data_IF_899638087169
#
_entry.id   IF_899638087169
#
_cell.length_a   1.000
_cell.length_b   1.000
_cell.length_c   1.000
_cell.angle_alpha   90.00
_cell.angle_beta   90.00
_cell.angle_gamma   90.00
#
_symmetry.space_group_name_H-M   'P 1'
#
loop_
_entity.id
_entity.type
_entity.pdbx_description
1 polymer ?
#
# COMPACT_ATOMS: atom_id res chain seq x y z
N UNK A 1 -23.10 -40.37 13.95
CA UNK A 1 -23.42 -38.69 13.58
C UNK A 1 -22.29 -37.83 14.12
N UNK A 2 -21.08 -38.53 14.32
CA UNK A 2 -19.95 -37.48 14.00
C UNK A 2 -19.11 -37.17 12.68
N UNK A 3 -19.33 -37.80 11.98
CA UNK A 3 -18.89 -37.51 10.55
C UNK A 3 -19.36 -35.86 9.81
N UNK A 4 -20.44 -35.74 10.52
CA UNK A 4 -20.81 -34.48 9.57
C UNK A 4 -20.21 -33.02 9.90
N UNK A 5 -19.59 -33.15 11.18
CA UNK A 5 -18.67 -32.28 11.56
C UNK A 5 -17.17 -31.88 11.03
N UNK A 6 -16.66 -33.05 10.24
CA UNK A 6 -15.81 -32.60 10.05
C UNK A 6 -15.09 -31.71 8.38
N UNK A 7 -16.51 -31.21 7.81
CA UNK A 7 -16.12 -30.64 6.72
C UNK A 7 -16.74 -29.04 7.39
N UNK A 8 -16.95 -28.75 8.70
CA UNK A 8 -17.10 -27.09 8.67
C UNK A 8 -15.90 -26.70 9.54
N UNK A 9 -14.92 -26.99 9.35
CA UNK A 9 -14.04 -26.06 9.90
C UNK A 9 -14.10 -25.00 10.05
N UNK A 10 -14.24 -24.12 9.07
CA UNK A 10 -14.55 -22.85 8.90
C UNK A 10 -16.24 -21.97 9.85
N UNK A 11 -16.56 -23.09 10.69
CA UNK A 11 -17.92 -22.52 10.82
C UNK A 11 -17.88 -21.70 12.21
N UNK A 12 -16.56 -21.46 12.38
CA UNK A 12 -16.96 -20.15 13.34
C UNK A 12 -17.54 -18.77 13.06
N UNK A 13 -17.86 -18.44 12.95
CA UNK A 13 -18.52 -17.25 12.69
C UNK A 13 -18.02 -15.75 12.54
N UNK A 14 -17.23 -15.50 13.76
CA UNK A 14 -17.02 -14.57 13.33
C UNK A 14 -15.55 -14.11 12.97
N UNK A 15 -14.99 -14.82 12.53
CA UNK A 15 -13.63 -15.17 11.70
C UNK A 15 -14.02 -15.21 10.13
N UNK A 16 -15.13 -15.49 9.69
CA UNK A 16 -15.61 -15.86 8.28
C UNK A 16 -15.41 -14.25 7.98
N UNK A 17 -15.91 -13.32 8.51
CA UNK A 17 -16.08 -11.74 7.75
C UNK A 17 -14.45 -11.38 7.41
N UNK A 18 -13.76 -11.34 8.91
CA UNK A 18 -12.22 -10.75 8.61
C UNK A 18 -11.86 -11.33 7.48
N UNK A 19 -11.41 -13.02 7.45
CA UNK A 19 -11.34 -13.78 6.82
C UNK A 19 -11.23 -13.53 5.21
N UNK A 20 -12.38 -13.37 5.24
CA UNK A 20 -13.36 -12.65 3.79
C UNK A 20 -12.93 -11.46 3.22
N UNK A 21 -12.91 -10.39 3.48
CA UNK A 21 -12.19 -8.96 4.00
C UNK A 21 -11.14 -8.71 3.39
N UNK A 22 -10.42 -9.95 4.15
CA UNK A 22 -8.78 -10.07 4.12
C UNK A 22 -8.47 -11.15 2.97
N UNK A 23 -9.00 -12.06 1.96
CA UNK A 23 -8.83 -12.14 1.11
C UNK A 23 -9.26 -11.81 -0.28
N UNK A 24 -10.54 -10.83 -0.33
CA UNK A 24 -11.16 -10.06 -1.20
C UNK A 24 -9.71 -8.33 -1.41
N UNK A 25 -9.24 -7.92 -0.12
CA UNK A 25 -8.14 -7.10 -0.32
C UNK A 25 -7.01 -7.45 -1.38
N UNK A 26 -6.15 -8.64 -0.29
CA UNK A 26 -4.72 -9.16 -1.48
C UNK A 26 -5.13 -9.34 -2.62
N UNK A 27 -6.32 -9.94 -3.09
CA UNK A 27 -6.60 -10.66 -4.77
C UNK A 27 -7.27 -9.61 -5.13
N UNK A 28 -7.80 -8.58 -4.87
CA UNK A 28 -8.30 -7.39 -5.40
C UNK A 28 -7.11 -6.71 -6.16
N UNK A 29 -6.07 -5.85 -4.70
CA UNK A 29 -4.77 -5.40 -5.00
C UNK A 29 -3.87 -6.09 -6.36
N UNK A 30 -3.47 -7.66 -5.63
CA UNK A 30 -3.04 -8.39 -6.35
C UNK A 30 -2.98 -8.40 -8.01
N UNK A 31 -4.58 -8.27 -8.66
CA UNK A 31 -5.08 -8.44 -9.37
C UNK A 31 -4.80 -6.30 -10.28
N UNK A 32 -4.72 -5.96 -9.57
CA UNK A 32 -4.68 -4.16 -9.79
C UNK A 32 -3.50 -4.33 -10.33
N UNK A 33 -2.53 -4.62 -9.92
CA UNK A 33 -0.94 -4.73 -10.20
C UNK A 33 -0.58 -5.54 -11.32
N UNK A 34 -1.64 -6.36 -11.44
CA UNK A 34 -0.95 -7.46 -12.59
C UNK A 34 -1.85 -6.92 -14.05
N UNK A 35 -2.94 -5.92 -13.81
CA UNK A 35 -3.54 -5.30 -15.31
C UNK A 35 -2.89 -3.74 -15.32
N UNK A 36 -2.32 -3.28 -14.39
CA UNK A 36 -1.32 -2.60 -14.14
C UNK A 36 0.20 -2.66 -15.23
N UNK A 37 0.69 -3.54 -14.85
CA UNK A 37 1.85 -4.17 -15.44
C UNK A 37 1.73 -4.68 -16.82
N UNK A 38 0.52 -5.31 -16.87
CA UNK A 38 0.09 -5.51 -18.60
C UNK A 38 -0.51 -4.22 -19.34
N UNK A 39 -1.11 -3.58 -18.68
CA UNK A 39 -2.04 -2.35 -19.64
C UNK A 39 -1.67 -1.00 -19.46
N UNK A 40 -1.19 -0.95 -18.58
CA UNK A 40 -0.53 0.54 -17.76
C UNK A 40 -1.70 0.98 -16.77
N UNK A 41 -0.86 2.12 -15.80
CA UNK A 41 -1.50 2.42 -14.76
C UNK A 41 -2.81 2.83 -15.26
N UNK A 42 -3.70 3.48 -15.68
CA UNK A 42 -5.44 3.15 -15.77
C UNK A 42 -5.80 1.67 -15.53
N UNK A 43 -5.45 1.20 -15.90
CA UNK A 43 -5.77 -0.52 -15.82
C UNK A 43 -6.26 -0.74 -14.55
N UNK A 44 -4.97 -0.41 -13.64
CA UNK A 44 -5.11 -0.61 -12.38
C UNK A 44 -6.70 -1.21 -11.73
N UNK A 45 -7.31 -0.01 -11.87
CA UNK A 45 -8.53 0.18 -11.07
C UNK A 45 -9.66 -0.99 -11.42
N UNK A 46 -9.83 -0.96 -13.03
CA UNK A 46 -10.51 -1.97 -13.33
C UNK A 46 -9.93 -3.75 -12.67
N UNK A 47 -8.91 -3.50 -12.69
CA UNK A 47 -8.32 -5.02 -12.41
C UNK A 47 -8.66 -5.36 -10.85
N UNK A 48 -8.31 -4.43 -9.89
CA UNK A 48 -9.18 -4.06 -8.61
C UNK A 48 -10.13 -4.56 -8.55
N UNK A 49 -11.33 -3.56 -8.80
CA UNK A 49 -12.70 -4.42 -8.89
C UNK A 49 -13.09 -5.75 -9.75
N UNK A 50 -12.67 -6.67 -10.83
CA UNK A 50 -12.43 -7.45 -11.59
C UNK A 50 -12.17 -8.28 -10.27
N UNK A 51 -10.65 -8.60 -10.09
CA UNK A 51 -9.75 -9.36 -8.75
C UNK A 51 -11.24 -8.89 -7.45
N UNK A 52 -11.45 -8.57 -7.05
CA UNK A 52 -12.26 -8.18 -5.41
C UNK A 52 -13.30 -9.09 -5.81
N UNK A 53 -14.35 -8.67 -7.01
CA UNK A 53 -15.24 -9.32 -7.49
C UNK A 53 -15.18 -11.03 -7.74
N UNK A 54 -15.03 -11.61 -8.36
CA UNK A 54 -14.52 -12.93 -8.31
C UNK A 54 -13.80 -13.70 -7.42
N UNK A 55 -13.00 -13.06 -6.12
CA UNK A 55 -12.48 -13.68 -4.99
C UNK A 55 -13.79 -13.47 -4.01
N UNK A 56 -14.75 -12.47 -4.18
CA UNK A 56 -15.85 -12.64 -3.36
C UNK A 56 -16.71 -13.71 -3.59
N UNK A 57 -16.50 -13.88 -5.40
CA UNK A 57 -18.04 -15.03 -5.30
C UNK A 57 -17.26 -15.92 -5.06
N UNK A 58 -16.07 -16.60 -5.61
CA UNK A 58 -15.43 -17.79 -5.36
C UNK A 58 -15.77 -17.86 -3.43
N UNK A 59 -15.01 -17.52 -2.71
CA UNK A 59 -15.39 -17.27 -1.17
C UNK A 59 -16.90 -17.38 -0.59
N UNK A 60 -17.77 -16.89 -1.18
CA UNK A 60 -18.96 -17.33 -1.18
C UNK A 60 -19.62 -18.39 -1.52
N UNK A 61 -19.44 -19.33 -2.40
CA UNK A 61 -19.42 -20.40 -2.86
C UNK A 61 -18.72 -21.46 -2.13
N UNK A 62 -17.26 -20.91 -1.84
CA UNK A 62 -16.87 -21.96 -1.00
C UNK A 62 -17.84 -22.06 0.59
N UNK A 63 -18.01 -21.22 0.81
CA UNK A 63 -18.87 -21.01 2.42
C UNK A 63 -20.02 -21.36 2.36
N UNK A 64 -20.79 -21.67 1.06
CA UNK A 64 -22.57 -22.18 0.83
C UNK A 64 -22.16 -23.36 0.23
N UNK A 65 -21.18 -23.82 -0.49
CA UNK A 65 -21.41 -24.78 -1.36
C UNK A 65 -22.73 -24.46 -2.42
N UNK A 66 -22.86 -23.55 -2.85
CA UNK A 66 -24.32 -23.29 -3.88
C UNK A 66 -23.52 -22.19 -4.84
N UNK A 67 -23.45 -22.36 -6.18
CA UNK A 67 -23.32 -21.49 -6.95
C UNK A 67 -24.77 -20.16 -7.06
N UNK A 68 -25.72 -20.11 -6.16
CA UNK A 68 -26.63 -19.04 -6.23
C UNK A 68 -26.11 -18.40 -5.05
N UNK A 69 -25.28 -18.49 -4.14
CA UNK A 69 -24.88 -17.68 -3.07
C UNK A 69 -23.85 -16.32 -3.90
N UNK A 70 -23.12 -16.53 -5.17
CA UNK A 70 -23.01 -15.53 -5.70
C UNK A 70 -23.94 -14.28 -5.28
N UNK A 71 -25.07 -14.37 -6.07
CA UNK A 71 -25.72 -12.93 -5.26
C UNK A 71 -26.36 -12.55 -4.12
N UNK A 72 -26.17 -13.53 -3.10
CA UNK A 72 -26.92 -13.64 -2.16
C UNK A 72 -26.63 -12.09 -1.05
N UNK A 73 -25.19 -11.57 -1.50
CA UNK A 73 -24.93 -10.59 -0.09
C UNK A 73 -24.08 -9.47 -1.26
N UNK A 74 -25.22 -8.65 -2.10
CA UNK A 74 -24.21 -7.49 -2.78
C UNK A 74 -24.25 -6.64 -2.00
N UNK A 75 -24.28 -6.08 -0.82
CA UNK A 75 -23.66 -5.38 0.56
C UNK A 75 -22.57 -5.48 0.64
N UNK A 76 -22.64 -6.75 1.37
CA UNK A 76 -21.17 -7.11 1.81
C UNK A 76 -19.88 -6.84 0.56
N UNK A 77 -20.29 -7.32 -0.15
CA UNK A 77 -19.19 -6.67 -1.51
C UNK A 77 -19.45 -5.30 -1.97
N UNK A 78 -20.05 -4.68 -2.23
CA UNK A 78 -20.46 -3.40 -2.17
C UNK A 78 -19.98 -2.83 -0.73
N UNK A 79 -19.70 -2.85 0.02
CA UNK A 79 -19.02 -2.56 1.20
C UNK A 79 -17.32 -2.53 1.26
N UNK A 80 -16.87 -3.96 0.91
CA UNK A 80 -15.71 -4.50 0.66
C UNK A 80 -15.45 -3.16 -0.57
N UNK A 81 -15.88 -3.10 -1.47
CA UNK A 81 -15.31 -2.23 -3.09
C UNK A 81 -15.19 -0.69 -1.97
N UNK A 82 -15.89 -0.46 -1.36
CA UNK A 82 -15.78 1.18 -0.74
C UNK A 82 -14.36 1.01 0.00
N UNK A 83 -14.41 0.28 1.18
CA UNK A 83 -13.72 0.40 1.62
C UNK A 83 -11.89 0.37 0.52
N UNK A 84 -11.76 -0.74 -0.27
CA UNK A 84 -10.76 -0.91 -0.80
C UNK A 84 -10.36 0.47 -1.87
N UNK A 85 -11.16 0.91 -2.46
CA UNK A 85 -11.42 1.67 -3.05
C UNK A 85 -11.08 3.53 -2.20
N UNK A 86 -11.33 3.32 -1.12
CA UNK A 86 -11.19 4.48 -0.60
C UNK A 86 -9.50 4.28 0.46
N UNK A 87 -9.41 3.03 1.04
CA UNK A 87 -8.00 2.84 1.35
C UNK A 87 -6.99 3.22 0.29
N UNK A 88 -7.15 2.70 -1.04
CA UNK A 88 -6.29 2.88 -2.05
C UNK A 88 -6.10 4.08 -2.68
N UNK A 89 -7.26 5.02 -2.57
CA UNK A 89 -7.46 6.66 -2.82
C UNK A 89 -6.90 7.77 -1.87
N UNK A 90 -7.04 6.67 -0.45
CA UNK A 90 -5.81 7.17 0.82
C UNK A 90 -4.88 7.28 0.67
N UNK A 91 -4.60 6.27 0.16
CA UNK A 91 -2.55 5.72 -0.59
C UNK A 91 -2.04 7.40 -1.15
N UNK A 92 -3.12 7.14 -2.36
CA UNK A 92 -2.44 7.97 -3.42
C UNK A 92 -2.63 8.93 -3.22
N UNK A 93 -3.12 9.48 -2.82
CA UNK A 93 -3.12 11.35 -2.59
C UNK A 93 -2.47 11.35 -1.04
N UNK A 94 -1.72 10.42 -0.69
CA UNK A 94 -0.67 10.54 0.85
C UNK A 94 -1.94 11.27 1.70
N UNK A 95 -3.20 11.03 2.12
CA UNK A 95 -3.96 11.28 3.32
C UNK A 95 -2.87 11.41 4.34
N UNK A 96 -2.19 10.46 4.72
CA UNK A 96 -1.65 10.16 5.76
C UNK A 96 -0.25 11.36 6.01
N UNK A 97 0.43 11.53 5.10
CA UNK A 97 1.35 12.30 4.94
C UNK A 97 2.84 11.90 5.21
N UNK A 98 2.75 10.53 5.03
CA UNK A 98 3.91 9.51 5.40
C UNK A 98 5.07 9.65 3.66
N UNK A 99 4.36 10.07 2.52
CA UNK A 99 5.18 9.87 1.34
C UNK A 99 6.02 11.19 1.51
N UNK A 100 5.15 12.53 2.32
CA UNK A 100 6.06 13.41 2.62
C UNK A 100 6.49 14.35 3.82
N UNK A 101 6.87 12.81 4.64
CA UNK A 101 6.99 12.85 5.82
C UNK A 101 9.00 13.30 5.89
N UNK A 102 9.17 14.30 6.37
CA UNK A 102 10.51 14.88 6.68
C UNK A 102 10.70 14.80 8.04
N UNK A 103 11.98 14.12 8.30
CA UNK A 103 13.23 14.28 10.03
C UNK A 103 12.82 15.77 10.10
N UNK A 104 13.03 16.83 11.72
CA UNK A 104 13.54 17.22 12.03
C UNK A 104 14.48 18.16 11.64
N UNK A 105 14.96 19.19 10.77
CA UNK A 105 16.54 19.05 10.60
C UNK A 105 17.29 19.12 11.88
N UNK A 106 16.94 19.46 13.19
CA UNK A 106 17.61 19.71 14.10
C UNK A 106 17.79 18.31 14.84
N UNK A 107 17.17 17.39 14.67
CA UNK A 107 17.17 15.59 15.11
C UNK A 107 18.02 14.84 14.03
N UNK A 108 18.52 15.76 13.40
CA UNK A 108 19.50 14.85 11.99
C UNK A 108 21.08 15.06 12.76
N UNK A 109 21.68 13.63 12.97
CA UNK A 109 23.27 13.66 13.35
C UNK A 109 23.70 13.50 12.80
N UNK A 110 23.25 12.39 11.85
CA UNK A 110 24.20 11.87 11.12
C UNK A 110 22.90 11.55 9.09
N UNK A 111 23.70 11.66 8.11
CA UNK A 111 23.08 11.30 6.63
C UNK A 111 23.89 10.23 5.93
N UNK A 112 23.44 8.97 5.31
CA UNK A 112 24.10 8.44 5.00
C UNK A 112 23.34 8.17 3.58
N UNK A 113 23.96 8.40 2.39
CA UNK A 113 23.44 8.25 0.93
C UNK A 113 24.20 7.01 0.36
N UNK A 114 23.13 6.25 0.46
CA UNK A 114 23.49 4.29 -0.06
C UNK A 114 23.49 4.46 -1.62
N UNK A 115 24.80 4.88 -2.13
CA UNK A 115 25.59 4.93 -3.65
C UNK A 115 26.13 3.16 -4.01
N UNK A 116 26.41 2.51 -2.56
CA UNK A 116 26.27 0.95 -2.64
C UNK A 116 27.79 0.69 -2.97
N UNK A 117 28.71 1.91 -2.80
CA UNK A 117 29.96 2.21 -2.92
C UNK A 117 30.86 1.63 -0.98
N UNK A 118 29.74 1.81 -0.10
CA UNK A 118 30.14 1.90 1.24
C UNK A 118 30.94 2.75 1.98
N UNK A 119 30.43 4.35 1.73
CA UNK A 119 31.00 5.48 1.64
C UNK A 119 30.81 5.92 3.06
N UNK A 120 31.17 6.53 4.29
CA UNK A 120 31.02 6.27 5.39
C UNK A 120 29.98 7.77 5.53
N UNK A 121 29.48 7.47 6.75
CA UNK A 121 27.71 8.50 7.18
C UNK A 121 28.56 10.22 7.02
N UNK A 122 27.96 11.09 6.60
CA UNK A 122 28.14 12.13 6.42
C UNK A 122 27.34 13.07 8.00
N UNK A 123 28.67 13.47 8.48
CA UNK A 123 28.27 13.71 9.67
C UNK A 123 29.07 15.49 9.81
N UNK A 124 28.94 16.22 9.04
CA UNK A 124 29.23 17.57 8.63
C UNK A 124 27.99 18.34 8.36
N UNK A 125 27.74 18.97 9.23
CA UNK A 125 26.96 20.04 9.23
C UNK A 125 26.51 20.41 8.04
N UNK A 126 27.16 20.98 7.55
CA UNK A 126 27.04 21.38 6.46
C UNK A 126 26.81 20.16 4.80
N UNK A 127 27.12 19.13 5.14
CA UNK A 127 26.91 18.41 4.13
C UNK A 127 25.35 17.65 4.48
N UNK A 128 24.96 17.97 5.64
CA UNK A 128 24.03 17.63 6.54
C UNK A 128 22.56 18.83 5.64
N UNK A 129 23.35 19.78 5.50
CA UNK A 129 21.83 20.62 5.31
C UNK A 129 22.01 20.86 3.99
N UNK A 130 22.91 20.41 3.04
CA UNK A 130 22.82 20.30 1.56
C UNK A 130 21.93 18.95 1.37
N UNK A 131 21.95 18.05 2.03
CA UNK A 131 21.37 16.53 1.50
C UNK A 131 19.90 16.72 2.25
N UNK A 132 19.71 17.34 3.21
CA UNK A 132 18.28 18.09 3.78
C UNK A 132 17.43 18.80 2.89
N UNK A 133 18.47 19.35 2.11
CA UNK A 133 17.49 20.82 0.84
C UNK A 133 17.08 19.66 -0.34
N UNK A 134 18.49 18.66 -0.52
CA UNK A 134 17.74 17.98 -1.76
C UNK A 134 16.35 17.09 -1.21
N UNK A 135 16.04 16.70 0.02
CA UNK A 135 15.45 16.22 0.60
C UNK A 135 14.19 16.92 0.53
N UNK A 136 14.12 17.64 0.79
CA UNK A 136 12.71 19.07 0.49
C UNK A 136 12.41 19.49 -1.05
N UNK A 137 13.40 19.51 -1.99
CA UNK A 137 13.15 19.86 -3.01
C UNK A 137 12.51 18.36 -3.59
N UNK A 138 13.25 17.25 -3.58
CA UNK A 138 12.42 15.95 -3.76
C UNK A 138 11.14 15.79 -3.60
N UNK A 139 10.51 16.04 -2.05
CA UNK A 139 9.27 15.88 -1.47
C UNK A 139 8.33 17.02 -2.28
N UNK A 140 8.94 18.11 -2.57
CA UNK A 140 8.04 19.25 -3.39
C UNK A 140 8.00 18.73 -4.92
N UNK A 141 8.90 17.94 -5.35
CA UNK A 141 8.60 18.36 -6.88
C UNK A 141 7.75 16.96 -6.97
N UNK A 142 7.83 15.73 -5.86
CA UNK A 142 6.83 14.58 -6.26
C UNK A 142 5.15 15.24 -5.86
N UNK A 143 5.21 15.80 -5.55
CA UNK A 143 3.86 16.92 -5.56
C UNK A 143 3.13 17.45 -5.92
N UNK A 144 4.46 18.26 -7.04
CA UNK A 144 4.06 18.76 -8.56
C UNK A 144 3.79 17.90 -9.65
N UNK A 145 4.37 16.68 -9.29
CA UNK A 145 4.35 15.63 -10.68
C UNK A 145 3.03 14.90 -10.52
N UNK A 146 2.58 14.78 -9.01
CA UNK A 146 1.23 14.11 -9.41
C UNK A 146 0.00 14.99 -10.11
N UNK A 147 0.33 16.19 -10.46
CA UNK A 147 -0.67 17.01 -11.25
C UNK A 147 -0.10 17.12 -12.85
N UNK A 148 0.32 16.61 -13.22
CA UNK A 148 0.84 17.06 -14.87
C UNK A 148 1.02 15.28 -15.56
N UNK A 149 0.99 14.31 -15.13
CA UNK A 149 0.91 13.08 -15.54
C UNK A 149 1.41 12.71 -16.70
N UNK A 150 2.52 13.40 -16.90
CA UNK A 150 3.74 12.88 -18.58
C UNK A 150 5.03 12.00 -17.77
N UNK A 151 4.73 10.71 -17.61
CA UNK A 151 5.68 10.11 -17.08
C UNK A 151 6.74 9.19 -18.11
N UNK A 152 8.01 10.45 -18.20
CA UNK A 152 8.98 9.90 -18.54
C UNK A 152 10.14 10.26 -18.18
N UNK A 153 9.89 10.74 -16.85
CA UNK A 153 11.05 10.72 -16.04
C UNK A 153 11.71 9.42 -15.75
N UNK A 154 13.59 9.38 -15.89
CA UNK A 154 13.80 8.12 -15.17
C UNK A 154 14.47 8.58 -14.18
N UNK A 155 13.46 8.05 -12.97
CA UNK A 155 14.08 7.79 -11.47
C UNK A 155 15.35 7.16 -11.22
N UNK A 156 16.34 8.01 -10.98
CA UNK A 156 17.62 7.38 -9.83
C UNK A 156 17.31 7.39 -8.56
N UNK A 157 16.57 6.36 -7.66
CA UNK A 157 16.43 6.10 -6.81
C UNK A 157 17.43 6.77 -5.73
N UNK A 158 17.66 7.34 -5.27
CA UNK A 158 18.61 7.36 -4.03
C UNK A 158 18.15 7.06 -2.63
N UNK A 159 18.54 6.56 -2.00
CA UNK A 159 18.48 5.83 -0.82
C UNK A 159 19.17 6.76 0.66
N UNK A 160 18.26 7.69 1.02
CA UNK A 160 18.77 8.58 2.13
C UNK A 160 18.16 7.47 3.03
N UNK A 161 19.57 7.34 4.31
CA UNK A 161 18.98 7.04 6.21
C UNK A 161 19.59 8.13 6.47
N UNK A 162 18.66 8.61 7.51
CA UNK A 162 18.77 9.53 7.92
C UNK A 162 19.14 8.84 9.92
N UNK A 163 19.98 9.34 10.54
CA UNK A 163 20.26 9.05 11.64
C UNK A 163 20.30 9.91 12.65
N UNK A 164 18.55 9.88 13.33
CA UNK A 164 18.12 10.79 14.52
C UNK A 164 18.72 10.52 16.17
N UNK A 165 19.39 11.50 16.25
CA UNK A 165 19.54 11.62 17.75
C UNK A 165 18.67 11.21 18.86
N UNK A 166 19.00 10.57 19.82
CA UNK A 166 18.10 10.02 20.67
C UNK A 166 18.07 11.23 22.15
N UNK A 167 16.79 11.97 21.69
CA UNK A 167 16.64 12.82 23.06
C UNK A 167 16.70 12.43 24.13
N UNK A 168 17.63 12.38 24.91
CA UNK A 168 17.61 11.44 26.20
C UNK A 168 16.89 12.98 27.47
N UNK A 169 15.57 12.57 27.44
CA UNK A 169 15.01 13.86 28.15
C UNK A 169 16.06 13.87 29.52
N UNK A 170 16.16 15.24 29.65
CA UNK A 170 16.40 15.68 30.91
C UNK A 170 15.44 16.00 31.90
#
# INVERSE_FOLDING_TARGET
RRSERAGTALAFLPIRLPLKVYMCLVMGVSFGIVFNLIAGGFWFWPGLVIGTVLFHWIIEIIYAFDFRAIFAKPLHLLAILVVLVAGMLAMQFDVTGFDTWLPDRDDLTAVDIYSGSGEPALTDPSNIDAVYRLMEIGVQTVQEEDTDGDGSLSYTQVTVRCQMGSRTAA
#
